data_IF_560703150410
#
_entry.id   IF_560703150410
#
_cell.length_a   1.000
_cell.length_b   1.000
_cell.length_c   1.000
_cell.angle_alpha   90.00
_cell.angle_beta   90.00
_cell.angle_gamma   90.00
#
_symmetry.space_group_name_H-M   'P 1'
#
loop_
_entity.id
_entity.type
_entity.pdbx_description
1 polymer ?
#
# COMPACT_ATOMS: atom_id res chain seq x y z
N UNK A 1 -23.59 13.81 -49.63
CA UNK A 1 -23.65 12.44 -50.76
C UNK A 1 -24.67 12.11 -50.87
N UNK A 2 -24.66 11.87 -52.27
CA UNK A 2 -26.20 11.40 -53.10
C UNK A 2 -25.67 10.28 -53.83
N UNK A 3 -27.10 9.25 -54.13
CA UNK A 3 -27.42 8.21 -55.22
C UNK A 3 -27.94 8.16 -55.71
N UNK A 4 -27.55 7.94 -57.29
CA UNK A 4 -29.30 8.21 -57.80
C UNK A 4 -29.17 7.27 -58.99
N UNK A 5 -30.64 7.00 -59.20
CA UNK A 5 -30.51 5.66 -60.40
C UNK A 5 -31.56 4.85 -59.65
N UNK A 6 -31.66 3.46 -60.45
CA UNK A 6 -32.83 2.65 -60.47
C UNK A 6 -32.56 2.30 -58.58
N UNK A 7 -34.01 1.64 -58.30
CA UNK A 7 -33.97 0.54 -56.85
C UNK A 7 -33.08 -0.01 -57.13
N UNK A 8 -32.67 -0.77 -58.13
CA UNK A 8 -31.69 -1.31 -57.95
C UNK A 8 -30.05 -1.34 -57.74
N UNK A 9 -30.27 0.51 -58.15
CA UNK A 9 -28.56 0.97 -58.23
C UNK A 9 -29.00 1.77 -56.44
N UNK A 10 -29.87 1.64 -55.80
CA UNK A 10 -29.85 2.41 -54.33
C UNK A 10 -29.92 1.47 -53.75
N UNK A 11 -30.60 0.14 -53.75
CA UNK A 11 -30.39 -1.13 -52.97
C UNK A 11 -28.86 -1.58 -52.78
N UNK A 12 -28.14 -1.63 -54.41
CA UNK A 12 -26.55 -1.90 -54.39
C UNK A 12 -25.80 -0.74 -53.32
N UNK A 13 -25.86 0.81 -53.43
CA UNK A 13 -25.33 1.66 -52.61
C UNK A 13 -25.38 1.71 -51.04
N UNK A 14 -26.90 1.15 -51.03
CA UNK A 14 -27.45 0.65 -49.16
C UNK A 14 -26.78 -0.44 -49.26
N UNK A 15 -26.44 -1.15 -49.82
CA UNK A 15 -25.56 -2.53 -49.65
C UNK A 15 -24.39 -2.71 -49.24
N UNK A 16 -23.76 -1.39 -49.48
CA UNK A 16 -22.43 -0.98 -49.69
C UNK A 16 -21.90 -0.15 -48.38
N UNK A 17 -23.32 0.15 -47.92
CA UNK A 17 -23.24 1.11 -46.14
C UNK A 17 -22.65 0.49 -45.39
N UNK A 18 -21.46 0.70 -44.44
CA UNK A 18 -21.25 0.26 -43.13
C UNK A 18 -21.14 1.31 -41.97
N UNK A 19 -21.97 1.07 -40.94
CA UNK A 19 -21.58 1.79 -39.83
C UNK A 19 -20.47 1.39 -38.60
N UNK A 20 -19.88 2.50 -38.30
CA UNK A 20 -18.51 2.04 -37.25
C UNK A 20 -19.02 2.64 -36.24
N UNK A 21 -19.54 2.85 -34.98
CA UNK A 21 -19.56 3.19 -33.82
C UNK A 21 -18.32 3.84 -33.50
N UNK A 22 -18.49 4.64 -32.11
CA UNK A 22 -17.08 5.40 -31.73
C UNK A 22 -16.51 3.57 -30.41
N UNK A 23 -15.53 3.51 -30.15
CA UNK A 23 -15.46 2.92 -28.46
C UNK A 23 -15.90 3.63 -27.48
N UNK A 24 -16.72 2.18 -26.91
CA UNK A 24 -17.35 2.82 -26.01
C UNK A 24 -18.25 3.47 -25.96
N UNK A 25 -18.92 3.91 -27.40
CA UNK A 25 -20.39 4.26 -27.02
C UNK A 25 -21.60 3.42 -27.07
N UNK A 26 -22.66 4.27 -26.76
CA UNK A 26 -24.42 3.33 -26.19
C UNK A 26 -24.96 4.65 -26.39
N UNK A 27 -26.01 3.99 -27.08
CA UNK A 27 -27.52 4.42 -27.18
C UNK A 27 -27.81 5.20 -28.55
N UNK A 28 -28.17 6.22 -28.58
CA UNK A 28 -28.57 6.61 -30.18
C UNK A 28 -27.52 7.44 -31.29
N UNK A 29 -27.85 6.41 -32.61
CA UNK A 29 -26.85 7.49 -33.27
C UNK A 29 -27.62 7.24 -34.73
N UNK A 30 -28.94 7.94 -34.77
CA UNK A 30 -30.06 8.33 -35.83
C UNK A 30 -29.07 8.80 -36.78
N UNK A 31 -29.57 8.95 -38.01
CA UNK A 31 -29.29 9.56 -38.86
C UNK A 31 -30.41 10.13 -40.00
N UNK A 32 -30.73 10.99 -40.93
CA UNK A 32 -31.62 11.78 -41.43
C UNK A 32 -31.45 11.09 -43.29
N UNK A 33 -32.09 10.55 -43.86
CA UNK A 33 -31.97 10.41 -45.64
C UNK A 33 -33.30 10.82 -45.98
N UNK A 34 -33.08 11.24 -47.44
CA UNK A 34 -33.95 11.84 -48.29
C UNK A 34 -33.99 11.42 -49.69
N UNK A 35 -35.06 11.13 -50.06
CA UNK A 35 -35.66 10.50 -51.49
C UNK A 35 -35.94 11.95 -52.51
N UNK A 36 -35.81 11.91 -53.19
CA UNK A 36 -36.28 12.99 -54.40
C UNK A 36 -36.14 12.21 -55.89
N UNK A 37 -37.93 12.57 -56.24
CA UNK A 37 -37.92 12.09 -57.65
C UNK A 37 -38.09 12.78 -58.75
N UNK A 38 -37.27 14.03 -58.84
CA UNK A 38 -36.71 15.09 -59.36
C UNK A 38 -37.86 16.51 -59.41
N UNK A 39 -39.16 15.63 -58.20
CA UNK A 39 -40.08 16.79 -58.35
C UNK A 39 -40.52 17.18 -56.58
N UNK A 40 -40.08 16.34 -56.00
CA UNK A 40 -40.77 16.16 -54.63
C UNK A 40 -39.89 15.49 -53.72
N UNK A 41 -39.38 15.72 -52.37
CA UNK A 41 -38.72 15.31 -51.33
C UNK A 41 -39.56 14.53 -50.19
N UNK A 42 -38.66 13.37 -49.93
CA UNK A 42 -39.25 13.22 -48.15
C UNK A 42 -37.94 12.86 -47.57
N UNK A 43 -38.00 13.32 -46.19
CA UNK A 43 -37.45 12.83 -45.14
C UNK A 43 -37.82 11.72 -44.30
N UNK A 44 -36.83 10.92 -44.26
CA UNK A 44 -36.89 10.09 -43.00
C UNK A 44 -35.82 10.18 -42.08
N UNK A 45 -36.17 9.61 -40.23
CA UNK A 45 -34.83 9.11 -39.60
C UNK A 45 -35.14 7.85 -39.53
N UNK A 46 -34.17 7.21 -39.95
CA UNK A 46 -33.65 6.22 -39.82
C UNK A 46 -32.67 5.62 -38.18
N UNK A 47 -33.77 5.28 -37.64
CA UNK A 47 -33.36 5.06 -36.42
C UNK A 47 -32.17 4.02 -36.04
N UNK A 48 -30.83 4.06 -35.09
CA UNK A 48 -30.03 3.30 -34.92
C UNK A 48 -29.76 3.33 -33.72
N UNK A 49 -29.78 1.91 -32.68
CA UNK A 49 -29.70 1.71 -31.75
C UNK A 49 -28.32 1.05 -31.33
N UNK A 50 -27.19 1.69 -30.69
CA UNK A 50 -26.09 1.12 -30.23
C UNK A 50 -26.45 0.57 -28.72
N UNK A 51 -26.38 -0.87 -28.25
CA UNK A 51 -26.38 -1.26 -27.49
C UNK A 51 -25.01 -1.64 -26.50
N UNK A 52 -24.88 -1.01 -25.27
CA UNK A 52 -23.38 -1.37 -24.62
C UNK A 52 -23.28 -2.75 -24.20
N UNK A 53 -21.52 -3.00 -24.19
CA UNK A 53 -21.78 -4.41 -24.14
C UNK A 53 -20.30 -4.29 -22.55
N UNK A 54 -20.67 -4.98 -21.57
CA UNK A 54 -20.10 -5.25 -20.39
C UNK A 54 -18.10 -5.09 -20.63
N UNK A 55 -17.40 -4.63 -20.38
CA UNK A 55 -16.30 -4.34 -20.19
C UNK A 55 -15.92 -4.96 -18.64
N UNK A 56 -15.13 -6.00 -18.37
CA UNK A 56 -13.89 -6.63 -17.08
C UNK A 56 -13.40 -5.31 -16.53
N UNK A 57 -14.08 -5.39 -15.56
CA UNK A 57 -12.61 -4.25 -14.99
C UNK A 57 -11.44 -5.20 -15.36
N UNK A 58 -10.64 -3.82 -14.89
CA UNK A 58 -8.89 -4.14 -15.41
C UNK A 58 -8.02 -3.87 -14.19
N UNK A 59 -7.48 -4.80 -13.68
CA UNK A 59 -6.07 -4.32 -12.42
C UNK A 59 -4.90 -4.45 -12.85
N UNK A 60 -3.92 -3.22 -13.27
CA UNK A 60 -3.22 -3.14 -14.39
C UNK A 60 -2.07 -1.41 -13.80
N UNK A 61 -1.20 -1.52 -13.58
CA UNK A 61 -0.48 -0.27 -13.68
C UNK A 61 -0.60 0.65 -12.10
N UNK A 62 -1.07 0.20 -11.39
CA UNK A 62 -0.94 0.39 -9.93
C UNK A 62 -0.06 1.04 -9.29
N UNK A 63 0.69 2.27 -8.27
CA UNK A 63 1.30 2.66 -7.75
C UNK A 63 1.03 1.98 -6.26
N UNK A 64 1.87 0.77 -5.58
CA UNK A 64 1.46 0.15 -4.89
C UNK A 64 1.72 1.28 -3.36
N UNK A 65 0.70 0.72 -2.04
CA UNK A 65 0.69 1.52 -1.14
C UNK A 65 1.86 1.55 -0.52
N UNK A 66 2.78 2.55 0.10
CA UNK A 66 3.93 2.42 0.92
C UNK A 66 3.76 2.77 2.12
N UNK A 67 4.65 2.21 2.68
CA UNK A 67 3.84 2.84 4.63
C UNK A 67 5.08 2.25 5.72
N UNK A 68 5.33 2.96 6.26
CA UNK A 68 6.21 2.69 7.21
C UNK A 68 6.33 1.57 7.93
N UNK A 69 7.41 1.14 8.55
CA UNK A 69 7.20 0.42 9.76
C UNK A 69 6.00 0.67 11.01
N UNK A 70 5.43 0.26 11.35
CA UNK A 70 4.99 0.78 12.90
C UNK A 70 3.74 1.66 11.95
N UNK A 71 3.68 2.22 11.13
CA UNK A 71 2.77 2.78 10.17
C UNK A 71 1.56 2.55 9.94
N UNK A 72 0.56 3.41 9.37
CA UNK A 72 -0.52 3.10 8.91
C UNK A 72 -0.92 4.03 7.63
N UNK A 73 -1.12 3.77 6.36
CA UNK A 73 -1.70 4.71 5.19
C UNK A 73 -2.52 4.09 4.78
N UNK A 74 -3.79 5.18 4.23
CA UNK A 74 -4.86 4.91 3.67
C UNK A 74 -4.75 4.70 2.19
N UNK A 75 -5.73 3.93 1.54
CA UNK A 75 -5.90 4.25 -0.16
C UNK A 75 -6.42 5.28 -0.82
N UNK A 76 -5.76 5.88 -1.67
CA UNK A 76 -6.06 6.79 -2.29
C UNK A 76 -8.06 6.76 -2.84
N UNK A 77 -8.96 7.80 -3.05
CA UNK A 77 -10.00 7.41 -3.69
C UNK A 77 -9.66 7.60 -4.80
N UNK A 78 -10.81 6.68 -5.45
CA UNK A 78 -11.17 6.52 -7.30
C UNK A 78 -11.47 7.59 -7.53
N UNK A 79 -10.68 7.90 -8.99
CA UNK A 79 -11.13 9.21 -9.73
C UNK A 79 -12.52 8.76 -10.95
N UNK A 80 -13.04 9.52 -10.92
CA UNK A 80 -14.38 9.28 -12.09
C UNK A 80 -13.69 9.82 -13.50
N UNK A 81 -14.02 8.89 -14.30
CA UNK A 81 -13.58 9.23 -15.41
C UNK A 81 -14.43 9.87 -16.76
N UNK A 82 -15.72 9.99 -15.60
CA UNK A 82 -17.12 10.24 -16.70
C UNK A 82 -17.99 9.90 -15.94
N UNK A 83 -19.37 9.98 -16.28
CA UNK A 83 -20.93 9.66 -15.68
C UNK A 83 -20.36 8.12 -15.22
N UNK A 84 -19.84 7.24 -16.23
CA UNK A 84 -19.27 6.04 -15.70
C UNK A 84 -17.88 5.67 -15.81
N UNK A 85 -18.02 5.01 -15.38
CA UNK A 85 -16.00 4.32 -15.27
C UNK A 85 -15.74 5.67 -14.29
N UNK A 86 -14.57 5.05 -13.65
CA UNK A 86 -13.38 5.30 -13.01
C UNK A 86 -12.01 4.80 -13.21
N UNK A 87 -10.95 4.97 -12.43
CA UNK A 87 -9.77 4.38 -11.96
C UNK A 87 -9.27 5.11 -10.71
N UNK A 88 -8.62 4.34 -10.52
CA UNK A 88 -7.64 4.26 -9.03
C UNK A 88 -6.54 3.54 -8.95
N UNK A 89 -5.55 4.60 -8.27
CA UNK A 89 -3.68 4.46 -8.63
C UNK A 89 -2.98 3.79 -8.03
N UNK A 90 -3.83 3.31 -6.41
CA UNK A 90 -3.10 2.04 -5.86
C UNK A 90 -2.93 1.20 -6.06
N UNK A 91 -4.30 0.39 -7.00
CA UNK A 91 -4.27 -1.22 -7.22
C UNK A 91 -4.03 -1.00 -8.67
N UNK A 92 -4.57 0.18 -9.56
CA UNK A 92 -4.71 0.14 -10.75
C UNK A 92 -5.76 -0.22 -11.56
N UNK A 93 -6.94 0.03 -10.49
CA UNK A 93 -8.27 -0.75 -10.97
C UNK A 93 -8.22 0.14 -11.92
N UNK A 94 -9.57 0.03 -13.08
CA UNK A 94 -10.22 0.87 -13.77
C UNK A 94 -11.50 -0.19 -14.00
N UNK A 95 -12.80 0.34 -14.34
CA UNK A 95 -13.57 -0.11 -15.56
C UNK A 95 -14.47 1.36 -15.73
N UNK A 96 -14.68 0.84 -16.91
CA UNK A 96 -15.35 2.18 -18.21
C UNK A 96 -16.63 1.97 -17.81
N UNK A 97 -17.52 1.10 -18.04
CA UNK A 97 -18.64 0.70 -18.31
C UNK A 97 -19.77 1.14 -16.44
N UNK A 98 -19.10 0.83 -15.46
CA UNK A 98 -19.45 0.77 -14.08
C UNK A 98 -19.03 1.83 -13.32
N UNK A 99 -20.14 2.49 -12.29
CA UNK A 99 -19.25 3.93 -11.27
C UNK A 99 -18.72 3.39 -9.96
N UNK A 100 -18.18 4.00 -9.08
CA UNK A 100 -17.56 3.14 -8.27
C UNK A 100 -18.76 2.56 -7.19
N UNK A 101 -19.86 2.42 -7.51
CA UNK A 101 -20.44 2.88 -6.42
C UNK A 101 -21.22 0.87 -6.85
N UNK A 102 -20.96 0.61 -7.98
CA UNK A 102 -21.25 -0.09 -8.18
C UNK A 102 -20.29 -1.40 -8.78
N UNK A 103 -19.21 -1.05 -8.45
CA UNK A 103 -18.16 -2.32 -8.67
C UNK A 103 -17.80 -2.72 -7.41
N UNK A 104 -17.82 -3.64 -6.43
CA UNK A 104 -17.36 -4.03 -5.36
C UNK A 104 -16.27 -4.79 -5.04
N UNK A 105 -15.70 -4.73 -4.56
CA UNK A 105 -14.02 -5.13 -4.20
C UNK A 105 -14.39 -6.24 -2.54
N UNK A 106 -14.01 -7.69 -2.92
CA UNK A 106 -14.11 -8.11 -1.72
C UNK A 106 -12.87 -9.03 -1.55
N UNK A 107 -12.36 -8.45 0.46
CA UNK A 107 -11.19 -9.43 1.05
C UNK A 107 -11.34 -10.79 0.63
N UNK A 108 -10.28 -11.12 -0.28
CA UNK A 108 -10.14 -12.56 -0.59
C UNK A 108 -8.84 -13.26 0.30
N UNK A 109 -8.12 -12.64 0.75
CA UNK A 109 -6.72 -13.25 1.80
C UNK A 109 -6.02 -11.62 2.50
N UNK A 110 -6.12 -11.81 3.60
CA UNK A 110 -5.56 -10.91 4.39
C UNK A 110 -3.62 -10.85 4.39
N UNK A 111 -3.46 -9.94 4.36
CA UNK A 111 -1.99 -9.49 4.69
C UNK A 111 -0.81 -9.93 5.79
N UNK A 112 0.14 -10.50 6.03
CA UNK A 112 0.91 -11.57 6.83
C UNK A 112 1.63 -10.24 7.69
N UNK A 113 2.16 -9.18 7.60
CA UNK A 113 2.26 -8.34 8.26
C UNK A 113 1.70 -7.09 9.15
N UNK A 114 0.60 -7.18 8.73
CA UNK A 114 -0.43 -6.11 8.96
C UNK A 114 -1.92 -6.13 9.35
N UNK A 115 -2.69 -5.64 9.15
CA UNK A 115 -4.00 -5.78 9.15
C UNK A 115 -4.34 -3.84 8.21
N UNK A 116 -6.21 -5.06 7.75
CA UNK A 116 -6.61 -3.73 6.70
C UNK A 116 -7.69 -3.37 7.62
N UNK A 117 -8.45 -1.88 7.21
CA UNK A 117 -8.58 -1.11 8.04
C UNK A 117 -10.15 -0.60 7.18
N UNK A 118 -11.45 -0.85 7.29
CA UNK A 118 -12.20 0.08 6.47
C UNK A 118 -13.04 1.38 7.31
N UNK A 119 -12.76 2.67 7.38
CA UNK A 119 -13.09 3.67 8.17
C UNK A 119 -12.56 3.01 9.51
N UNK A 120 -11.60 2.56 9.75
CA UNK A 120 -11.13 2.55 11.13
C UNK A 120 -11.45 0.99 11.92
N UNK A 121 -12.61 0.10 11.08
CA UNK A 121 -13.37 -1.02 11.50
C UNK A 121 -12.15 -2.11 10.97
N UNK A 122 -11.53 -3.45 11.50
CA UNK A 122 -10.72 -4.23 10.65
C UNK A 122 -11.61 -5.04 10.11
N UNK A 123 -10.79 -5.25 8.55
CA UNK A 123 -11.58 -6.35 7.61
C UNK A 123 -10.82 -7.98 8.14
N UNK A 124 -11.60 -8.45 7.33
CA UNK A 124 -11.88 -10.37 7.43
C UNK A 124 -11.95 -10.57 6.16
N UNK A 125 -11.39 -11.93 5.96
CA UNK A 125 -11.61 -12.37 5.12
C UNK A 125 -13.45 -12.58 4.32
N UNK A 126 -13.75 -12.42 3.27
CA UNK A 126 -15.16 -12.08 3.12
C UNK A 126 -15.57 -11.10 3.03
N UNK A 127 -14.85 -9.62 3.59
CA UNK A 127 -15.68 -8.31 4.28
C UNK A 127 -15.45 -7.78 2.34
N UNK A 128 -16.67 -6.74 2.15
CA UNK A 128 -16.79 -6.27 1.56
C UNK A 128 -16.86 -4.94 1.19
N UNK A 129 -16.92 -4.36 0.15
CA UNK A 129 -16.45 -2.49 0.27
C UNK A 129 -16.55 -2.16 -1.77
N UNK A 130 -17.42 -1.07 -1.56
CA UNK A 130 -17.71 -0.90 -2.76
C UNK A 130 -16.13 0.52 -3.29
N UNK A 131 -15.77 0.53 -4.14
CA UNK A 131 -15.17 1.60 -4.63
C UNK A 131 -14.92 2.73 -4.50
N UNK A 132 -15.75 3.63 -4.05
CA UNK A 132 -15.78 4.46 -3.74
C UNK A 132 -15.83 4.88 -2.15
N UNK A 133 -15.71 3.38 -1.43
CA UNK A 133 -15.11 3.70 -0.25
C UNK A 133 -13.90 3.70 0.03
N UNK A 134 -12.66 3.03 -1.35
CA UNK A 134 -11.72 2.78 -0.94
C UNK A 134 -10.69 3.80 -0.33
N UNK A 135 -10.91 5.26 -0.44
CA UNK A 135 -10.60 6.32 0.45
C UNK A 135 -10.50 5.87 1.93
N UNK A 136 -11.42 5.17 2.37
CA UNK A 136 -11.55 4.86 4.05
C UNK A 136 -11.07 3.44 4.06
N UNK A 137 -10.09 2.13 3.02
CA UNK A 137 -9.59 1.47 3.31
C UNK A 137 -8.04 2.17 3.78
N UNK A 138 -7.61 1.24 4.51
CA UNK A 138 -6.06 1.79 5.02
C UNK A 138 -5.14 0.40 5.40
N UNK A 139 -4.29 0.55 5.37
CA UNK A 139 -3.49 -0.66 6.10
C UNK A 139 -2.08 -0.23 7.32
N UNK A 140 -2.31 -0.94 8.47
CA UNK A 140 -1.75 -0.64 9.24
C UNK A 140 -0.36 -1.69 9.92
N UNK A 141 1.03 -1.41 9.32
CA UNK A 141 2.06 -2.49 9.87
C UNK A 141 1.61 -2.72 11.24
N UNK A 142 1.76 -3.73 11.64
CA UNK A 142 2.41 -4.51 12.59
C UNK A 142 3.07 -4.54 13.74
N UNK A 143 4.14 -3.42 13.36
CA UNK A 143 4.92 -3.27 14.38
C UNK A 143 6.44 -3.50 14.72
N UNK A 144 6.33 -4.66 13.69
CA UNK A 144 7.70 -5.60 14.12
C UNK A 144 8.57 -5.10 13.17
N UNK A 145 10.04 -5.12 13.97
CA UNK A 145 11.49 -4.71 12.97
C UNK A 145 11.25 -5.11 11.55
N UNK A 146 11.89 -3.91 10.93
CA UNK A 146 11.72 -3.88 9.49
C UNK A 146 13.01 -3.55 9.05
N UNK A 147 14.68 -4.78 8.55
CA UNK A 147 15.78 -4.18 8.69
C UNK A 147 15.75 -3.68 6.85
N UNK A 148 15.15 -4.30 6.10
CA UNK A 148 15.25 -3.40 4.74
C UNK A 148 13.92 -3.56 3.53
N UNK A 149 13.83 -2.24 2.94
CA UNK A 149 12.26 -2.34 1.99
C UNK A 149 11.94 -3.57 2.08
N UNK A 150 10.44 -3.91 2.21
CA UNK A 150 9.97 -5.26 2.06
C UNK A 150 8.24 -5.23 1.36
N UNK A 151 7.61 -6.26 1.02
CA UNK A 151 6.36 -6.31 0.64
C UNK A 151 5.26 -6.94 1.57
N UNK A 152 4.14 -6.72 1.85
CA UNK A 152 3.06 -6.86 2.20
C UNK A 152 2.17 -7.38 1.32
N UNK A 153 1.50 -8.43 1.41
CA UNK A 153 0.52 -8.98 0.01
C UNK A 153 -0.92 -9.07 0.96
N UNK A 154 -1.92 -8.85 0.14
CA UNK A 154 -3.10 -9.26 0.12
C UNK A 154 -3.77 -9.72 -0.79
N UNK A 155 -5.11 -10.23 -0.90
CA UNK A 155 -5.78 -10.55 -1.86
C UNK A 155 -7.25 -10.18 -1.57
N UNK A 156 -7.76 -9.95 -3.21
CA UNK A 156 -8.95 -9.18 -3.50
C UNK A 156 -9.54 -10.40 -4.73
N UNK A 157 -11.06 -9.80 -4.86
CA UNK A 157 -11.58 -10.45 -5.85
C UNK A 157 -12.10 -8.85 -6.10
N UNK A 158 -12.72 -8.60 -7.31
CA UNK A 158 -13.07 -7.51 -7.97
C UNK A 158 -14.48 -7.97 -8.94
N UNK A 159 -15.62 -6.94 -8.72
CA UNK A 159 -17.23 -7.94 -9.31
C UNK A 159 -17.97 -6.54 -9.59
N UNK A 160 -17.99 -6.46 -10.93
CA UNK A 160 -18.73 -4.88 -11.70
C UNK A 160 -19.74 -5.11 -11.52
N UNK A 161 -20.71 -6.25 -10.74
CA UNK A 161 -22.14 -6.44 -10.77
C UNK A 161 -23.21 -6.54 -11.88
N UNK A 162 -22.09 -6.75 -12.98
CA UNK A 162 -22.67 -6.75 -14.82
C UNK A 162 -21.82 -8.06 -15.45
N UNK A 163 -21.49 -9.05 -14.53
CA UNK A 163 -20.91 -10.32 -15.09
C UNK A 163 -19.15 -10.30 -15.36
N UNK A 164 -18.47 -8.75 -14.59
CA UNK A 164 -17.42 -9.16 -15.21
C UNK A 164 -16.66 -8.83 -13.28
N UNK A 165 -15.60 -10.60 -13.12
CA UNK A 165 -14.85 -10.89 -12.24
C UNK A 165 -14.09 -11.20 -12.47
N UNK A 166 -13.21 -10.18 -11.52
CA UNK A 166 -11.54 -10.68 -10.91
C UNK A 166 -11.09 -11.23 -10.03
N UNK A 167 -11.14 -12.32 -10.28
CA UNK A 167 -10.43 -13.38 -8.39
C UNK A 167 -9.11 -13.69 -8.40
N UNK A 168 -9.14 -13.17 -6.65
CA UNK A 168 -7.97 -13.81 -6.10
C UNK A 168 -6.47 -12.66 -6.87
N UNK A 169 -7.07 -11.45 -7.07
CA UNK A 169 -5.47 -10.59 -7.74
C UNK A 169 -5.09 -9.98 -6.26
N UNK A 170 -3.76 -10.30 -6.49
CA UNK A 170 -2.54 -10.05 -5.48
C UNK A 170 -2.43 -8.31 -5.17
N UNK A 171 -2.32 -7.78 -3.79
CA UNK A 171 -2.24 -6.45 -3.90
C UNK A 171 -1.46 -6.30 -2.99
N UNK A 172 -0.14 -5.07 -3.59
CA UNK A 172 1.12 -5.07 -2.68
C UNK A 172 1.16 -4.04 -2.01
N UNK A 173 1.69 -3.92 -0.43
CA UNK A 173 1.70 -2.93 0.39
C UNK A 173 3.48 -3.31 0.79
N UNK A 174 4.08 -1.82 -0.10
CA UNK A 174 5.46 -1.71 0.16
C UNK A 174 5.26 -1.06 1.43
N UNK A 175 6.89 -1.98 2.22
CA UNK A 175 7.17 -1.72 3.94
C UNK A 175 8.57 -1.00 3.81
N UNK A 176 8.70 0.13 4.42
CA UNK A 176 10.05 1.04 4.40
C UNK A 176 10.54 0.85 6.41
N UNK A 177 11.24 0.24 5.94
CA UNK A 177 12.22 0.52 7.57
C UNK A 177 12.17 1.48 8.39
N UNK A 178 11.83 2.23 9.25
CA UNK A 178 11.91 3.18 10.05
C UNK A 178 13.40 2.85 11.25
N UNK A 179 14.25 4.43 11.40
CA UNK A 179 15.48 3.89 11.89
C UNK A 179 14.72 4.03 13.66
N UNK A 180 15.17 3.13 14.62
CA UNK A 180 14.74 3.15 15.77
C UNK A 180 16.00 3.75 17.30
N UNK A 181 15.63 4.47 18.06
CA UNK A 181 16.89 5.14 19.01
C UNK A 181 17.26 3.58 19.47
N UNK A 182 18.61 3.93 19.71
CA UNK A 182 19.36 2.73 20.33
C UNK A 182 18.89 2.66 22.55
N UNK A 183 19.00 1.81 23.03
CA UNK A 183 18.34 2.09 23.92
C UNK A 183 19.56 1.24 25.31
N UNK A 184 19.26 1.59 26.52
CA UNK A 184 20.19 0.93 27.50
C UNK A 184 19.37 0.70 28.21
N UNK A 185 19.79 -0.56 28.62
CA UNK A 185 19.02 -1.38 30.06
C UNK A 185 19.83 -1.68 31.48
N UNK A 186 19.36 -2.54 32.10
CA UNK A 186 20.06 -3.39 33.29
C UNK A 186 20.33 -2.78 34.31
N UNK A 187 20.70 -3.36 35.25
CA UNK A 187 21.41 -3.12 36.63
C UNK A 187 22.60 -3.73 36.94
N UNK A 188 23.37 -3.29 37.83
CA UNK A 188 24.43 -4.40 38.75
C UNK A 188 24.56 -4.00 40.03
N UNK A 189 24.39 -4.64 40.85
CA UNK A 189 24.36 -4.58 42.23
C UNK A 189 26.15 -5.26 42.75
N UNK A 190 26.64 -3.94 43.60
CA UNK A 190 27.58 -4.29 44.47
C UNK A 190 27.85 -4.06 45.60
N UNK A 191 28.79 -4.99 46.21
CA UNK A 191 28.37 -4.45 47.86
C UNK A 191 29.94 -3.85 48.19
N UNK A 192 29.97 -3.22 49.71
CA UNK A 192 30.93 -2.87 50.59
C UNK A 192 32.39 -3.82 50.18
N UNK A 193 33.31 -2.81 49.81
CA UNK A 193 34.78 -3.51 49.77
C UNK A 193 34.85 -4.06 48.60
N UNK A 194 34.09 -4.22 47.42
CA UNK A 194 34.51 -5.05 46.37
C UNK A 194 34.95 -3.97 45.66
N UNK A 195 36.54 -4.74 44.87
CA UNK A 195 36.88 -4.45 43.70
C UNK A 195 36.46 -4.93 42.33
N UNK A 196 36.65 -3.91 41.49
CA UNK A 196 37.13 -4.23 39.94
C UNK A 196 35.22 -5.14 39.30
N UNK A 197 34.03 -4.96 39.91
CA UNK A 197 33.41 -5.74 39.98
C UNK A 197 32.65 -5.50 37.89
N UNK A 198 32.50 -6.81 37.11
CA UNK A 198 32.23 -6.27 35.94
C UNK A 198 30.66 -6.20 35.66
N UNK A 199 30.70 -5.18 35.01
CA UNK A 199 29.21 -4.51 34.54
C UNK A 199 28.82 -5.37 33.52
N UNK A 200 28.98 -5.99 32.53
CA UNK A 200 28.38 -6.90 31.29
C UNK A 200 28.27 -8.14 31.39
N UNK A 201 28.58 -8.75 32.66
CA UNK A 201 28.40 -10.40 32.84
C UNK A 201 28.70 -10.80 34.57
N UNK A 202 27.69 -11.32 34.70
CA UNK A 202 27.45 -12.00 35.91
C UNK A 202 28.15 -13.51 36.05
N UNK A 203 28.95 -13.60 35.29
CA UNK A 203 29.58 -15.03 35.08
C UNK A 203 30.88 -14.85 36.14
N UNK A 204 31.24 -13.67 36.34
CA UNK A 204 32.64 -13.74 37.41
C UNK A 204 32.64 -13.70 38.14
N UNK A 205 31.20 -13.04 38.82
CA UNK A 205 30.98 -12.58 40.29
C UNK A 205 30.88 -14.09 41.15
N UNK A 206 31.14 -13.99 42.49
CA UNK A 206 31.26 -15.11 43.89
C UNK A 206 29.48 -14.37 44.18
N UNK A 207 28.09 -15.17 43.72
CA UNK A 207 27.22 -14.47 44.83
C UNK A 207 27.66 -14.63 46.30
N UNK A 208 27.07 -14.15 47.36
CA UNK A 208 27.10 -14.46 48.26
C UNK A 208 25.74 -15.17 48.79
N UNK A 209 24.94 -14.93 48.43
CA UNK A 209 23.56 -15.72 48.25
C UNK A 209 23.05 -15.94 46.66
N UNK A 210 23.19 -16.93 46.16
CA UNK A 210 22.78 -17.60 44.62
C UNK A 210 22.01 -16.54 43.65
N UNK A 211 21.84 -15.17 43.82
CA UNK A 211 21.29 -14.58 42.85
C UNK A 211 21.82 -13.61 41.89
N UNK A 212 21.81 -13.64 40.49
CA UNK A 212 22.72 -13.00 39.72
C UNK A 212 22.79 -11.50 40.21
N UNK A 213 23.97 -11.15 40.02
CA UNK A 213 24.05 -9.07 40.14
C UNK A 213 23.18 -8.28 39.89
N UNK A 214 23.91 -8.48 38.29
CA UNK A 214 22.74 -8.06 37.02
C UNK A 214 23.95 -7.67 35.93
N UNK A 215 24.02 -6.94 34.79
CA UNK A 215 24.36 -6.50 34.00
C UNK A 215 23.60 -5.51 33.28
N UNK A 216 24.41 -4.30 32.82
CA UNK A 216 24.34 -3.31 32.01
C UNK A 216 24.34 -3.63 30.22
N UNK A 217 23.55 -3.42 29.74
CA UNK A 217 23.69 -3.54 28.24
C UNK A 217 22.74 -2.82 27.27
N UNK A 218 23.18 -2.17 26.50
CA UNK A 218 22.21 -1.48 25.43
C UNK A 218 22.12 -2.29 24.02
N UNK A 219 21.33 -2.05 23.48
CA UNK A 219 20.80 -2.86 22.16
C UNK A 219 19.60 -1.37 21.26
N UNK A 220 20.12 -1.66 19.60
CA UNK A 220 20.02 -1.09 18.76
C UNK A 220 18.70 -2.23 18.14
N UNK A 221 17.68 -1.85 17.81
CA UNK A 221 17.04 -3.03 16.71
C UNK A 221 17.58 -2.97 15.51
N UNK A 222 17.66 -1.93 15.23
CA UNK A 222 18.48 -1.68 13.29
C UNK A 222 19.98 -1.86 13.60
N UNK A 223 20.56 -1.34 14.14
CA UNK A 223 21.94 -0.97 13.92
C UNK A 223 22.52 -2.11 14.89
N UNK A 224 23.72 -2.88 14.35
CA UNK A 224 24.30 -3.64 14.91
C UNK A 224 25.58 -2.74 15.63
N UNK A 225 25.96 -1.29 15.21
CA UNK A 225 27.04 -0.77 15.77
C UNK A 225 26.54 1.03 16.22
N UNK A 226 26.34 0.92 17.43
CA UNK A 226 26.30 2.08 17.91
C UNK A 226 27.38 2.99 19.12
N UNK A 227 27.03 3.64 19.82
CA UNK A 227 27.71 4.77 20.50
C UNK A 227 27.75 4.63 21.96
N UNK A 228 28.21 4.16 23.09
CA UNK A 228 28.55 4.44 24.22
C UNK A 228 29.09 5.59 25.02
N UNK A 229 28.46 6.71 25.77
CA UNK A 229 28.96 7.66 26.29
C UNK A 229 29.09 8.16 27.80
N UNK A 230 29.88 7.35 28.87
CA UNK A 230 30.10 7.71 30.21
C UNK A 230 29.84 9.51 30.29
N UNK A 231 28.55 9.90 30.72
CA UNK A 231 28.36 11.32 30.96
C UNK A 231 28.50 11.79 32.16
N UNK A 232 28.83 11.03 33.40
CA UNK A 232 29.22 11.36 34.36
C UNK A 232 29.83 10.39 35.18
N UNK A 233 30.52 10.42 36.02
CA UNK A 233 31.44 9.69 36.74
C UNK A 233 30.67 9.08 38.09
N UNK A 234 31.02 7.87 38.84
CA UNK A 234 30.46 7.66 40.06
C UNK A 234 30.43 8.72 41.41
N UNK A 235 29.81 9.18 41.90
CA UNK A 235 30.00 9.94 43.33
C UNK A 235 30.92 9.24 43.94
N UNK A 236 30.62 8.20 44.34
CA UNK A 236 31.61 7.22 45.28
C UNK A 236 32.24 5.68 44.48
N UNK A 237 33.22 5.38 44.73
CA UNK A 237 34.30 4.60 43.86
C UNK A 237 34.78 5.29 42.79
N UNK A 238 35.27 4.36 41.48
CA UNK A 238 36.49 4.61 40.46
C UNK A 238 35.19 3.44 39.39
N UNK A 239 35.18 4.19 38.40
CA UNK A 239 34.48 3.51 37.19
C UNK A 239 36.26 3.43 36.49
N UNK A 240 36.45 1.82 36.07
CA UNK A 240 37.92 1.74 35.11
C UNK A 240 37.23 0.98 33.84
N UNK A 241 38.12 1.19 32.80
CA UNK A 241 38.25 0.77 31.17
C UNK A 241 39.01 0.48 31.51
N UNK A 242 39.43 -1.48 30.55
CA UNK A 242 40.83 -2.39 30.94
C UNK A 242 41.59 -1.93 32.08
N UNK A 243 41.23 -1.96 33.61
CA UNK A 243 42.09 -1.42 34.50
C UNK A 243 42.08 0.03 34.31
N UNK A 244 41.83 0.69 34.23
CA UNK A 244 42.20 2.17 33.85
C UNK A 244 41.22 2.88 34.10
N UNK A 245 41.45 4.01 35.22
CA UNK A 245 40.42 4.69 35.71
C UNK A 245 40.09 5.91 34.76
N UNK A 246 38.75 6.09 34.67
CA UNK A 246 38.28 6.77 33.82
C UNK A 246 38.38 8.00 34.80
N UNK A 247 38.65 9.06 34.38
CA UNK A 247 38.88 10.41 35.30
C UNK A 247 38.13 11.38 34.89
N UNK A 248 37.34 11.07 33.39
CA UNK A 248 36.56 12.15 33.05
C UNK A 248 35.45 11.84 31.86
N UNK A 249 34.31 12.27 31.91
CA UNK A 249 33.23 11.70 31.08
C UNK A 249 33.66 12.05 29.53
N UNK A 250 34.13 11.33 28.30
CA UNK A 250 34.51 12.17 27.16
C UNK A 250 33.63 13.24 26.73
N UNK A 251 34.57 14.35 25.89
CA UNK A 251 33.34 14.98 25.47
C UNK A 251 32.61 14.23 23.94
N UNK A 252 31.14 14.92 24.28
CA UNK A 252 30.25 14.52 23.24
C UNK A 252 31.18 14.24 21.48
N UNK A 253 31.29 13.38 20.93
CA UNK A 253 30.69 13.00 20.02
C UNK A 253 32.29 13.32 19.62
N UNK A 254 33.25 12.08 19.24
CA UNK A 254 34.38 11.71 18.17
C UNK A 254 34.35 9.69 18.76
N UNK A 255 34.53 9.15 17.77
CA UNK A 255 35.03 8.10 17.52
C UNK A 255 36.38 8.10 18.89
N UNK A 256 36.44 7.48 20.11
CA UNK A 256 37.69 7.43 20.31
C UNK A 256 37.73 5.82 20.06
N UNK A 257 38.47 4.92 19.58
CA UNK A 257 39.44 4.03 19.25
C UNK A 257 39.48 3.57 20.84
N UNK A 258 39.16 3.09 21.42
CA UNK A 258 39.50 2.99 23.06
C UNK A 258 40.76 2.26 22.90
N UNK A 259 42.29 2.82 23.56
CA UNK A 259 43.47 2.39 23.23
C UNK A 259 43.36 1.36 23.70
N UNK A 260 44.03 0.20 22.75
CA UNK A 260 44.49 -1.02 22.47
C UNK A 260 45.42 -1.77 23.70
#
# INVERSE_FOLDING_TARGET
MSFSGTLSDINAALNGMNFRGLAEASGAADFTIATNDGSTTVNRTVNLAITPTNDVPVLTGGTPLSVPEGGTTSFSAATNVGPTGFTQINLGLSDVDNTQNQVIIKVAGLPGQGVLKLGGNELSVGSTLAVSQIAQLSYTHNGNQVLAPTTDTFLITVDDGAGGLLLNRAVNVAITPVNQAPSIAGTVTVFEGEQDVSLTANTNLVPPVSTPRGAISGSDPDDTIFTYSITSLPGQGTLKYDGVAVTSPPASAARSSWPT
#
